data_IF_169379189296
#
_entry.id   IF_169379189296
#
_cell.length_a   1.000
_cell.length_b   1.000
_cell.length_c   1.000
_cell.angle_alpha   90.00
_cell.angle_beta   90.00
_cell.angle_gamma   90.00
#
_symmetry.space_group_name_H-M   'P 1'
#
loop_
_entity.id
_entity.type
_entity.pdbx_description
1 polymer ?
#
# COMPACT_ATOMS: atom_id res chain seq x y z
N UNK A 1 -3.31 -7.60 6.02
CA UNK A 1 -2.44 -7.64 5.03
C UNK A 1 -2.95 -8.90 3.48
N UNK A 2 -3.44 -9.54 3.64
CA UNK A 2 -3.30 -10.39 1.89
C UNK A 2 -4.00 -9.38 0.80
N UNK A 3 -4.74 -8.53 1.34
CA UNK A 3 -5.83 -7.50 0.56
C UNK A 3 -4.57 -6.75 -0.04
N UNK A 4 -3.70 -6.14 0.79
CA UNK A 4 -2.86 -5.42 0.01
C UNK A 4 -1.73 -6.12 -0.67
N UNK A 5 -1.44 -6.72 -0.21
CA UNK A 5 -0.64 -7.58 -1.27
C UNK A 5 -1.42 -7.63 -2.00
N UNK A 6 -2.44 -8.46 -2.62
CA UNK A 6 -3.25 -8.71 -4.28
C UNK A 6 -2.99 -7.48 -4.91
N UNK A 7 -3.49 -6.33 -4.55
CA UNK A 7 -3.15 -4.88 -5.08
C UNK A 7 -1.97 -4.46 -5.04
N UNK A 8 -0.86 -4.69 -4.32
CA UNK A 8 0.85 -4.50 -4.77
C UNK A 8 1.28 -5.65 -6.04
N UNK A 9 0.66 -6.77 -5.94
CA UNK A 9 1.12 -7.91 -6.90
C UNK A 9 0.36 -7.10 -8.49
N UNK A 10 -1.15 -6.89 -8.41
CA UNK A 10 -1.92 -6.67 -9.60
C UNK A 10 -1.09 -5.38 -10.12
N UNK A 11 -0.42 -4.14 -9.25
CA UNK A 11 -0.22 -3.28 -9.84
C UNK A 11 1.55 -3.54 -9.92
N UNK A 12 1.79 -3.95 -9.57
CA UNK A 12 3.39 -4.31 -10.32
C UNK A 12 3.20 -5.37 -11.42
N UNK A 13 2.58 -6.21 -11.55
CA UNK A 13 2.30 -6.42 -12.81
C UNK A 13 1.92 -5.84 -13.89
N UNK A 14 1.07 -4.35 -13.89
CA UNK A 14 0.20 -3.57 -14.86
C UNK A 14 1.66 -3.30 -15.15
N UNK A 15 2.99 -3.08 -14.39
CA UNK A 15 4.11 -2.08 -15.00
C UNK A 15 4.72 -3.33 -15.50
N UNK A 16 4.99 -4.28 -15.58
CA UNK A 16 5.86 -5.56 -16.01
C UNK A 16 5.71 -6.74 -15.56
N UNK A 17 5.66 -7.81 -16.48
CA UNK A 17 5.85 -9.36 -16.28
C UNK A 17 7.05 -9.79 -14.94
N UNK A 18 6.34 -10.12 -14.17
CA UNK A 18 7.49 -10.59 -13.22
C UNK A 18 7.51 -11.76 -12.76
N UNK A 19 8.50 -12.47 -11.83
CA UNK A 19 8.38 -13.94 -11.38
C UNK A 19 7.93 -13.54 -10.09
N UNK A 20 7.86 -14.75 -9.64
CA UNK A 20 7.25 -14.61 -7.73
C UNK A 20 8.13 -14.32 -7.07
N UNK A 21 9.76 -14.51 -7.99
CA UNK A 21 10.81 -13.86 -6.76
C UNK A 21 10.76 -12.74 -6.88
N UNK A 22 10.99 -12.33 -7.95
CA UNK A 22 11.24 -10.74 -8.41
C UNK A 22 10.00 -10.05 -7.22
N UNK A 23 8.77 -10.41 -7.10
CA UNK A 23 7.58 -9.94 -6.91
C UNK A 23 7.50 -9.70 -4.78
N UNK A 24 8.84 -10.83 -4.49
CA UNK A 24 8.82 -10.55 -3.11
C UNK A 24 9.72 -10.18 -2.79
N UNK A 25 10.71 -9.72 -3.86
CA UNK A 25 12.27 -8.74 -3.67
C UNK A 25 11.22 -7.33 -3.69
N UNK A 26 10.21 -6.68 -4.70
CA UNK A 26 9.84 -6.05 -4.35
C UNK A 26 8.52 -5.59 -3.50
N UNK A 27 8.34 -6.55 -2.94
CA UNK A 27 7.43 -6.25 -1.49
C UNK A 27 8.41 -5.62 -0.26
N UNK A 28 9.66 -6.78 -0.18
CA UNK A 28 10.85 -6.50 0.73
C UNK A 28 11.11 -4.85 0.76
N UNK A 29 11.25 -4.04 -0.74
CA UNK A 29 12.08 -3.05 -0.75
C UNK A 29 10.63 -2.02 -1.05
N UNK A 30 9.61 -2.11 -0.96
CA UNK A 30 8.72 -1.52 -0.86
C UNK A 30 7.45 -1.03 0.10
N UNK A 31 7.31 -1.97 0.47
CA UNK A 31 6.44 -2.73 1.74
C UNK A 31 7.19 -2.77 3.18
N UNK A 32 8.15 -2.58 2.82
CA UNK A 32 9.46 -3.43 4.16
C UNK A 32 9.46 -4.40 4.73
N UNK A 33 8.66 -5.22 4.43
CA UNK A 33 8.34 -7.14 4.39
C UNK A 33 8.54 -8.09 3.34
N UNK A 34 9.18 -8.61 3.38
CA UNK A 34 9.86 -10.12 2.36
C UNK A 34 8.52 -11.21 2.48
N UNK A 35 7.14 -11.37 1.96
CA UNK A 35 6.38 -12.04 2.23
C UNK A 35 7.31 -13.91 1.79
N UNK A 36 6.61 -14.77 2.59
CA UNK A 36 7.47 -16.14 2.32
C UNK A 36 6.73 -16.90 0.78
N UNK A 37 7.21 -17.68 0.47
CA UNK A 37 6.79 -18.18 -0.58
C UNK A 37 5.39 -19.14 -0.62
N UNK A 38 5.83 -19.77 0.77
CA UNK A 38 4.27 -20.41 0.88
C UNK A 38 2.64 -19.22 1.28
N UNK A 39 3.16 -17.93 1.59
CA UNK A 39 1.95 -16.74 1.35
C UNK A 39 2.20 -16.12 -0.02
N UNK A 40 3.34 -16.38 -0.93
CA UNK A 40 2.93 -15.44 -2.48
C UNK A 40 2.05 -16.36 -3.92
N UNK A 41 2.90 -17.60 -3.80
CA UNK A 41 2.42 -18.42 -4.77
C UNK A 41 1.39 -19.25 -4.69
N UNK A 42 0.26 -19.94 -3.26
CA UNK A 42 -0.78 -19.27 -3.43
C UNK A 42 -1.76 -18.32 -3.60
N UNK A 43 -1.36 -16.88 -3.63
CA UNK A 43 -2.27 -16.04 -3.73
C UNK A 43 -1.71 -15.79 -5.08
N UNK A 44 -0.71 -16.31 -5.88
CA UNK A 44 -0.55 -15.58 -7.22
C UNK A 44 -1.63 -17.09 -8.17
N UNK A 45 -1.40 -18.41 -7.33
CA UNK A 45 -2.45 -19.21 -7.94
C UNK A 45 -3.92 -18.95 -7.88
N UNK A 46 -4.22 -18.21 -6.62
CA UNK A 46 -5.79 -17.27 -6.66
C UNK A 46 -5.89 -16.52 -7.65
N UNK A 47 -5.41 -15.87 -8.05
CA UNK A 47 -5.58 -14.60 -8.73
C UNK A 47 -5.65 -14.96 -10.40
N UNK A 48 -4.67 -16.25 -10.62
CA UNK A 48 -4.88 -16.95 -11.90
C UNK A 48 -6.04 -17.42 -12.05
N UNK A 49 -6.48 -18.67 -11.30
CA UNK A 49 -7.95 -18.95 -11.08
C UNK A 49 -9.10 -18.34 -11.52
N UNK A 50 -9.00 -16.97 -10.96
CA UNK A 50 -9.36 -15.83 -11.09
C UNK A 50 -9.57 -14.83 -12.39
N UNK A 51 -8.50 -15.25 -12.90
CA UNK A 51 -8.18 -14.87 -14.48
C UNK A 51 -7.59 -13.09 -14.44
N UNK A 52 -7.10 -13.10 -13.18
CA UNK A 52 -6.35 -11.97 -12.94
C UNK A 52 -5.39 -11.21 -13.79
N UNK A 53 -4.40 -12.46 -13.16
CA UNK A 53 -2.72 -12.79 -14.09
C UNK A 53 -3.01 -13.80 -14.94
N UNK A 54 -1.81 -14.62 -15.61
CA UNK A 54 -1.26 -15.17 -16.31
C UNK A 54 0.03 -15.61 -16.30
N UNK A 55 0.42 -17.11 -15.36
CA UNK A 55 1.70 -17.36 -15.12
C UNK A 55 2.46 -18.16 -16.58
N UNK A 56 3.12 -17.57 -17.36
CA UNK A 56 4.16 -18.07 -18.63
C UNK A 56 5.30 -18.75 -17.99
N UNK A 57 6.14 -20.67 -18.05
CA UNK A 57 6.90 -20.58 -18.23
C UNK A 57 8.20 -19.79 -19.11
N UNK A 58 8.99 -19.32 -18.34
CA UNK A 58 10.03 -18.87 -19.59
C UNK A 58 11.71 -19.30 -18.53
N UNK A 59 11.58 -20.66 -19.46
CA UNK A 59 12.91 -21.27 -19.10
C UNK A 59 12.81 -22.06 -17.40
N UNK A 60 13.64 -21.81 -17.00
CA UNK A 60 13.67 -22.12 -15.39
C UNK A 60 12.76 -21.37 -14.33
N UNK A 61 11.57 -19.88 -14.79
CA UNK A 61 11.22 -19.35 -13.71
C UNK A 61 10.08 -19.25 -14.75
N UNK A 62 9.06 -18.94 -13.52
CA UNK A 62 7.31 -18.72 -14.10
C UNK A 62 7.25 -17.32 -14.01
N UNK A 63 6.99 -16.87 -15.24
CA UNK A 63 6.71 -14.84 -15.17
C UNK A 63 5.13 -14.88 -15.23
N UNK A 64 4.91 -14.08 -14.55
CA UNK A 64 3.41 -13.72 -14.40
C UNK A 64 2.94 -12.07 -14.98
N UNK A 65 1.85 -12.15 -15.47
CA UNK A 65 1.28 -11.26 -16.50
C UNK A 65 0.23 -10.58 -15.92
N UNK A 66 -0.02 -9.49 -16.05
CA UNK A 66 -1.43 -8.99 -15.37
C UNK A 66 -2.61 -9.40 -16.79
N UNK A 67 -3.54 -9.73 -16.57
CA UNK A 67 -4.95 -9.98 -18.09
C UNK A 67 -5.97 -9.10 -17.70
N UNK A 68 -6.50 -8.34 -18.95
CA UNK A 68 -7.36 -7.04 -19.07
C UNK A 68 -8.36 -7.48 -17.65
N UNK A 69 -8.91 -8.13 -16.89
CA UNK A 69 -9.74 -8.96 -16.03
C UNK A 69 -9.22 -7.92 -14.89
N UNK A 70 -7.59 -8.23 -14.85
CA UNK A 70 -7.09 -7.69 -13.44
C UNK A 70 -6.73 -6.35 -13.56
N UNK A 71 -6.72 -5.34 -14.97
CA UNK A 71 -6.04 -3.96 -15.22
C UNK A 71 -7.81 -3.68 -14.57
N UNK A 72 -8.97 -4.08 -15.18
CA UNK A 72 -10.48 -3.42 -14.88
C UNK A 72 -10.53 -3.76 -13.11
N UNK A 73 -10.33 -4.48 -12.30
CA UNK A 73 -10.13 -4.53 -11.01
C UNK A 73 -9.15 -3.78 -10.03
N UNK A 74 -8.18 -3.11 -11.27
CA UNK A 74 -7.38 -2.02 -10.53
C UNK A 74 -7.76 -0.81 -10.44
N UNK A 75 -8.72 -0.70 -11.62
CA UNK A 75 -9.40 0.75 -12.05
C UNK A 75 -10.50 0.80 -10.87
N UNK A 76 -11.28 -0.44 -11.11
CA UNK A 76 -12.51 -0.53 -9.64
C UNK A 76 -11.97 -0.03 -8.16
N UNK A 77 -10.57 0.49 -8.10
CA UNK A 77 -10.01 0.09 -6.60
C UNK A 77 -10.69 1.33 -5.88
N UNK A 78 -11.22 2.39 -6.52
CA UNK A 78 -11.42 3.61 -5.71
C UNK A 78 -12.33 3.28 -4.81
N UNK A 79 -13.30 2.48 -4.96
CA UNK A 79 -14.37 1.51 -3.92
C UNK A 79 -13.48 0.93 -2.63
N UNK A 80 -12.79 0.61 -3.31
CA UNK A 80 -11.84 -0.97 -2.24
C UNK A 80 -10.94 0.18 -1.53
N UNK A 81 -10.42 1.65 -2.02
CA UNK A 81 -9.07 2.08 -1.81
C UNK A 81 -10.02 3.02 0.02
N UNK A 82 -11.24 3.01 -0.81
CA UNK A 82 -12.23 3.94 0.48
C UNK A 82 -12.39 3.05 1.30
N UNK A 83 -12.99 1.70 1.51
CA UNK A 83 -12.86 0.83 2.57
C UNK A 83 -11.71 0.60 3.25
N UNK A 84 -10.61 0.59 2.81
CA UNK A 84 -9.53 0.60 2.91
C UNK A 84 -9.37 1.31 4.00
N UNK A 85 -9.33 2.62 3.63
CA UNK A 85 -8.84 3.64 4.45
C UNK A 85 -9.90 3.57 5.56
N UNK A 86 -11.10 2.94 5.41
CA UNK A 86 -12.06 3.26 6.41
C UNK A 86 -12.06 1.76 8.10
N UNK A 87 -11.03 0.86 6.47
CA UNK A 87 -10.77 -0.05 8.20
C UNK A 87 -8.84 0.35 8.73
N UNK A 88 -8.54 0.89 7.99
CA UNK A 88 -7.13 1.15 8.65
C UNK A 88 -7.43 2.21 10.09
N UNK A 89 -8.24 3.05 9.33
CA UNK A 89 -8.71 4.49 10.40
C UNK A 89 -9.37 3.36 11.62
N UNK A 90 -10.15 2.66 11.27
CA UNK A 90 -10.92 1.89 12.60
C UNK A 90 -9.91 1.23 13.57
N UNK A 91 -8.65 0.68 12.41
CA UNK A 91 -7.61 0.00 13.82
C UNK A 91 -7.26 0.73 14.36
N UNK A 92 -6.64 2.18 13.67
CA UNK A 92 -5.98 2.88 14.80
C UNK A 92 -6.43 3.77 15.95
N UNK A 93 -7.74 3.90 15.57
CA UNK A 93 -8.42 4.26 16.94
C UNK A 93 -8.69 3.54 17.86
N UNK A 94 -9.07 2.29 17.78
CA UNK A 94 -9.00 1.06 18.31
C UNK A 94 -7.76 1.25 19.25
N UNK A 95 -6.94 1.02 18.25
CA UNK A 95 -4.99 1.08 18.76
C UNK A 95 -5.05 2.43 19.79
N UNK A 96 -5.88 3.81 19.49
CA UNK A 96 -5.30 4.45 20.55
C UNK A 96 -6.13 4.44 21.83
N UNK A 97 -7.63 4.09 21.70
CA UNK A 97 -8.28 3.71 23.04
C UNK A 97 -7.11 2.57 23.53
N UNK A 98 -7.08 1.23 22.97
CA UNK A 98 -5.98 0.76 23.85
C UNK A 98 -5.45 0.83 25.16
N UNK A 99 -4.31 2.06 23.83
CA UNK A 99 -2.66 2.46 24.46
C UNK A 99 -3.34 3.41 25.51
N UNK A 100 -4.45 4.70 25.38
CA UNK A 100 -4.68 5.55 25.54
C UNK A 100 -3.92 6.94 25.17
N UNK A 101 -3.57 6.32 23.94
CA UNK A 101 -2.59 7.64 23.25
C UNK A 101 -3.04 8.90 22.60
N UNK A 102 -3.30 9.56 23.12
CA UNK A 102 -4.19 11.30 23.01
C UNK A 102 -3.66 11.80 21.35
N UNK A 103 -2.00 11.64 21.34
CA UNK A 103 -1.55 12.21 19.95
C UNK A 103 -2.65 11.09 18.63
N UNK A 104 -2.49 9.70 18.67
CA UNK A 104 -2.84 9.05 18.03
C UNK A 104 -4.21 8.70 18.03
N UNK A 105 -5.28 9.20 19.27
CA UNK A 105 -6.48 9.43 18.89
C UNK A 105 -6.80 10.85 18.53
N UNK A 106 -6.05 12.27 18.51
CA UNK A 106 -6.15 12.95 17.58
C UNK A 106 -5.67 12.89 16.06
N UNK A 107 -5.33 12.36 15.83
CA UNK A 107 -4.73 11.53 14.81
C UNK A 107 -6.00 11.23 14.10
N UNK A 108 -6.48 10.19 14.52
CA UNK A 108 -7.44 9.17 14.15
C UNK A 108 -8.30 9.54 13.84
N UNK A 109 -9.32 10.80 15.53
CA UNK A 109 -10.68 10.97 15.39
C UNK A 109 -10.08 12.63 14.81
N UNK A 110 -9.34 13.06 14.16
CA UNK A 110 -9.25 13.77 12.98
C UNK A 110 -10.17 14.25 12.19
N UNK A 111 -10.86 15.18 12.46
CA UNK A 111 -11.55 15.59 11.43
C UNK A 111 -11.22 16.35 10.52
N UNK A 112 -9.48 17.21 10.83
CA UNK A 112 -8.62 17.55 10.41
C UNK A 112 -8.20 17.00 9.04
N UNK A 113 -8.02 15.36 8.68
CA UNK A 113 -7.95 15.15 7.41
C UNK A 113 -9.34 14.80 6.53
N UNK A 114 -9.91 14.99 7.00
CA UNK A 114 -11.51 15.06 6.21
C UNK A 114 -11.83 16.61 5.90
N UNK A 115 -11.48 17.30 6.80
CA UNK A 115 -11.84 18.50 6.82
C UNK A 115 -10.55 19.17 5.71
N UNK A 116 -9.58 18.86 5.67
CA UNK A 116 -8.11 19.30 4.80
C UNK A 116 -7.06 18.04 4.53
N UNK A 117 -7.93 17.73 3.05
CA UNK A 117 -7.38 16.55 2.63
C UNK A 117 -5.60 16.55 1.66
N UNK A 118 -5.70 17.84 1.84
CA UNK A 118 -4.23 18.62 1.91
C UNK A 118 -2.69 18.00 2.51
N UNK A 119 -3.39 17.85 3.85
CA UNK A 119 -2.39 17.82 4.42
C UNK A 119 -2.23 16.18 4.38
N UNK A 120 -2.75 15.33 3.85
CA UNK A 120 -2.65 13.62 3.88
C UNK A 120 -1.33 13.60 2.66
N UNK A 121 -1.72 14.59 1.25
CA UNK A 121 -0.70 14.62 0.05
C UNK A 121 0.79 15.60 0.87
N UNK A 122 0.43 16.43 1.60
CA UNK A 122 1.46 17.60 2.83
C UNK A 122 2.83 15.58 3.19
N UNK A 123 2.29 15.38 4.17
CA UNK A 123 2.37 14.18 5.25
C UNK A 123 3.01 13.22 4.12
N UNK A 124 2.21 12.83 2.87
CA UNK A 124 3.07 11.69 1.98
C UNK A 124 4.39 12.46 1.48
N UNK A 125 4.32 13.49 0.71
CA UNK A 125 5.28 14.70 0.39
C UNK A 125 6.21 14.36 0.69
N UNK A 126 6.04 15.01 2.63
CA UNK A 126 7.05 14.84 3.35
C UNK A 126 8.09 13.63 3.78
N UNK A 127 6.80 12.60 3.76
CA UNK A 127 7.92 11.16 3.85
C UNK A 127 8.30 10.54 2.77
N UNK A 128 8.09 11.13 1.42
CA UNK A 128 9.25 10.58 0.42
C UNK A 128 10.01 11.66 0.24
N UNK A 129 10.56 12.61 0.50
CA UNK A 129 11.59 13.27 1.08
C UNK A 129 12.90 12.09 1.51
N UNK A 130 14.36 13.34 1.30
CA UNK A 130 15.34 12.85 2.25
C UNK A 130 15.09 13.30 3.84
N UNK A 131 15.69 12.43 4.70
CA UNK A 131 15.94 13.23 6.04
C UNK A 131 16.14 14.45 6.74
N UNK A 132 16.68 14.92 5.68
CA UNK A 132 17.53 16.05 5.94
C UNK A 132 16.28 17.27 5.43
N UNK A 133 15.68 17.18 4.46
CA UNK A 133 14.89 17.69 3.58
C UNK A 133 13.82 18.52 4.63
N UNK A 134 13.31 17.02 4.06
CA UNK A 134 12.04 16.51 5.61
C UNK A 134 12.36 17.38 6.90
N UNK A 135 13.09 17.34 7.47
CA UNK A 135 13.01 18.49 8.53
C UNK A 135 13.70 19.67 8.64
N UNK A 136 13.89 19.89 7.13
CA UNK A 136 13.61 21.20 7.23
C UNK A 136 12.57 21.78 7.09
N UNK A 137 12.10 21.55 6.06
CA UNK A 137 10.30 21.46 5.79
C UNK A 137 9.27 21.20 6.98
N UNK A 138 9.46 20.58 7.75
CA UNK A 138 8.92 20.38 9.05
C UNK A 138 9.32 21.71 10.00
N UNK A 139 10.31 21.91 10.32
CA UNK A 139 11.35 23.30 10.82
C UNK A 139 10.52 24.30 10.15
N UNK A 140 10.07 24.64 9.07
CA UNK A 140 9.80 25.74 8.21
C UNK A 140 8.47 25.88 8.44
N UNK A 141 7.72 25.21 8.47
CA UNK A 141 6.07 24.61 8.77
C UNK A 141 5.46 24.83 10.12
N UNK A 142 6.45 24.55 11.23
CA UNK A 142 6.41 24.82 12.64
C UNK A 142 6.62 26.43 13.04
N UNK A 143 7.82 26.88 12.61
CA UNK A 143 8.13 28.28 12.42
C UNK A 143 6.48 28.94 11.88
N UNK A 144 6.05 28.87 10.83
CA UNK A 144 4.99 29.69 10.10
C UNK A 144 3.71 29.40 11.31
N UNK A 145 3.70 28.63 11.96
CA UNK A 145 2.43 28.06 12.82
C UNK A 145 2.37 28.77 14.09
N UNK A 146 3.67 29.17 14.27
CA UNK A 146 3.85 30.04 15.90
C UNK A 146 3.41 31.25 15.88
#
# INVERSE_FOLDING_TARGET
MKAILKLFILKQLAKRGMSGYDLMKECEEMLGYKPSAGSIYPLLRKMEEKGWIKGERKGRKVVYSILPKGKKFIEELHTIKEEFYRRMYSHLAATAEIFDDRELRCLVNGEIFRKYPVLVKIIFRIGNMEEKEARKVIEKIYREIK
#
